data_IF_742592360410
#
_entry.id   IF_742592360410
#
_cell.length_a   1.000
_cell.length_b   1.000
_cell.length_c   1.000
_cell.angle_alpha   90.00
_cell.angle_beta   90.00
_cell.angle_gamma   90.00
#
_symmetry.space_group_name_H-M   'P 1'
#
loop_
_entity.id
_entity.type
_entity.pdbx_description
1 polymer ?
#
# COMPACT_ATOMS: atom_id res chain seq x y z
N UNK A 1 6.65 2.15 -17.12
CA UNK A 1 6.89 1.97 -18.49
C UNK A 1 5.57 2.88 -18.84
N UNK A 2 6.39 3.78 -19.99
CA UNK A 2 5.67 4.16 -20.62
C UNK A 2 4.84 3.64 -21.82
N UNK A 3 4.00 3.85 -22.47
CA UNK A 3 3.23 2.77 -23.49
C UNK A 3 2.60 3.79 -24.29
N UNK A 4 2.39 3.92 -25.79
CA UNK A 4 1.21 4.09 -26.26
C UNK A 4 -0.21 3.01 -26.22
N UNK A 5 -1.79 3.89 -25.99
CA UNK A 5 -2.35 3.90 -25.79
C UNK A 5 -3.10 3.23 -27.50
N UNK A 6 -3.62 1.97 -28.04
CA UNK A 6 -3.92 1.39 -29.03
C UNK A 6 -5.87 1.44 -29.08
N UNK A 7 -6.44 2.15 -28.12
CA UNK A 7 -7.88 2.16 -28.21
C UNK A 7 -8.16 3.10 -29.17
N UNK A 8 -9.15 3.03 -29.85
CA UNK A 8 -9.81 3.69 -30.85
C UNK A 8 -10.24 4.85 -30.83
N UNK A 9 -10.55 5.08 -29.66
CA UNK A 9 -11.01 6.71 -29.01
C UNK A 9 -9.78 7.17 -28.90
N UNK A 10 -8.79 7.05 -28.80
CA UNK A 10 -7.43 7.53 -28.54
C UNK A 10 -6.85 7.73 -29.35
N UNK A 11 -6.87 6.91 -30.25
CA UNK A 11 -6.31 7.02 -32.23
C UNK A 11 -7.00 7.90 -32.64
N UNK A 12 -8.56 8.23 -32.50
CA UNK A 12 -9.04 9.04 -33.27
C UNK A 12 -8.85 10.60 -32.91
N UNK A 13 -8.83 10.87 -31.52
CA UNK A 13 -7.93 11.76 -30.82
C UNK A 13 -6.76 12.37 -31.20
N UNK A 14 -5.99 11.16 -31.86
CA UNK A 14 -4.61 11.68 -32.10
C UNK A 14 -4.53 12.47 -33.66
N UNK A 15 -5.20 11.56 -34.77
CA UNK A 15 -5.57 11.50 -35.84
C UNK A 15 -5.96 13.15 -36.16
N UNK A 16 -7.39 13.39 -35.15
CA UNK A 16 -8.01 14.53 -35.53
C UNK A 16 -7.04 15.93 -35.08
N UNK A 17 -5.97 15.60 -33.83
CA UNK A 17 -5.47 16.78 -33.30
C UNK A 17 -3.93 16.89 -34.60
N UNK A 18 -3.85 15.64 -34.89
CA UNK A 18 -2.77 15.51 -36.02
C UNK A 18 -3.24 16.35 -37.23
N UNK A 19 -4.35 16.63 -37.64
CA UNK A 19 -4.85 16.94 -38.72
C UNK A 19 -5.12 18.29 -38.54
N UNK A 20 -5.35 18.63 -37.30
CA UNK A 20 -5.55 20.36 -36.97
C UNK A 20 -4.02 20.89 -37.31
N UNK A 21 -3.18 20.32 -36.63
CA UNK A 21 -1.91 20.84 -36.61
C UNK A 21 -1.17 21.17 -38.31
N UNK A 22 -1.89 20.05 -39.02
CA UNK A 22 -1.49 19.89 -40.14
C UNK A 22 -2.13 21.07 -41.54
N UNK A 23 -3.49 21.33 -40.46
CA UNK A 23 -4.14 22.39 -41.02
C UNK A 23 -3.82 24.04 -40.70
N UNK A 24 -2.78 23.88 -39.93
CA UNK A 24 -2.78 24.79 -39.21
C UNK A 24 -1.21 25.31 -39.76
N UNK A 25 -0.68 24.74 -39.78
CA UNK A 25 1.05 24.79 -39.64
C UNK A 25 1.35 24.65 -41.10
N UNK A 26 2.55 25.97 -41.23
CA UNK A 26 3.01 26.00 -42.91
C UNK A 26 4.25 24.46 -42.42
N UNK A 27 4.06 22.94 -42.56
CA UNK A 27 4.65 22.16 -42.25
C UNK A 27 5.68 21.74 -43.90
N UNK A 28 6.99 22.53 -43.64
CA UNK A 28 7.55 22.45 -44.89
C UNK A 28 8.54 21.43 -45.45
N UNK A 29 8.64 20.61 -44.74
CA UNK A 29 9.39 19.74 -44.56
C UNK A 29 8.88 17.90 -43.84
N UNK A 30 9.82 16.79 -44.32
CA UNK A 30 9.10 15.57 -43.74
C UNK A 30 9.94 15.46 -42.40
N UNK A 31 10.94 16.40 -42.06
CA UNK A 31 11.19 15.93 -40.68
C UNK A 31 10.36 16.64 -39.46
N UNK A 32 10.22 18.01 -39.58
CA UNK A 32 9.13 18.56 -39.14
C UNK A 32 7.74 17.72 -39.11
N UNK A 33 7.47 17.53 -40.32
CA UNK A 33 6.32 16.20 -40.02
C UNK A 33 6.33 14.86 -38.54
N UNK A 34 7.31 14.61 -39.25
CA UNK A 34 7.66 13.06 -37.82
C UNK A 34 7.98 13.67 -36.59
N UNK A 35 8.47 15.19 -36.43
CA UNK A 35 8.71 15.44 -34.81
C UNK A 35 7.46 15.57 -34.26
N UNK A 36 6.55 16.66 -35.71
CA UNK A 36 5.21 16.99 -34.85
C UNK A 36 4.27 15.79 -34.76
N UNK A 37 4.25 14.51 -35.58
CA UNK A 37 3.71 13.25 -35.04
C UNK A 37 4.32 12.74 -33.79
N UNK A 38 5.47 12.73 -33.57
CA UNK A 38 6.25 11.85 -32.29
C UNK A 38 5.45 12.92 -31.15
N UNK A 39 5.82 14.10 -31.20
CA UNK A 39 5.13 15.14 -30.47
C UNK A 39 3.13 15.15 -29.98
N UNK A 40 2.98 14.92 -30.47
CA UNK A 40 0.93 14.52 -30.67
C UNK A 40 0.82 13.28 -29.87
N UNK A 41 1.86 11.97 -30.67
CA UNK A 41 1.46 11.07 -30.41
C UNK A 41 2.36 11.02 -28.61
N UNK A 42 2.84 11.20 -28.40
CA UNK A 42 3.42 11.42 -26.78
C UNK A 42 2.30 12.26 -25.70
N UNK A 43 1.44 13.21 -26.61
CA UNK A 43 0.73 14.02 -25.87
C UNK A 43 -0.25 13.25 -25.74
N UNK A 44 -1.02 12.81 -26.66
CA UNK A 44 -2.87 12.14 -27.19
C UNK A 44 -2.18 10.45 -26.62
N UNK A 45 -1.29 9.76 -27.01
CA UNK A 45 -1.38 8.34 -27.12
C UNK A 45 -0.57 8.11 -25.47
N UNK A 46 0.36 8.97 -25.14
CA UNK A 46 1.50 8.18 -23.98
C UNK A 46 0.77 7.95 -22.52
N UNK A 47 0.72 6.81 -22.23
CA UNK A 47 -0.20 7.18 -20.94
C UNK A 47 1.01 6.17 -19.94
N UNK A 48 1.41 6.60 -18.83
CA UNK A 48 2.20 5.62 -18.05
C UNK A 48 0.95 4.35 -16.77
N UNK A 49 1.59 3.30 -16.77
CA UNK A 49 0.88 2.10 -16.22
C UNK A 49 1.30 1.78 -15.04
N UNK A 50 0.20 2.83 -14.10
CA UNK A 50 0.61 2.68 -12.50
C UNK A 50 -0.07 1.47 -11.73
N UNK A 51 0.09 0.69 -11.32
CA UNK A 51 -0.19 -0.86 -10.91
C UNK A 51 0.31 -0.64 -9.28
N UNK A 52 -0.72 -0.69 -7.94
CA UNK A 52 -0.31 -0.90 -6.71
C UNK A 52 -0.14 -2.44 -6.78
N UNK A 53 1.21 -2.57 -6.44
CA UNK A 53 1.39 -3.53 -5.64
C UNK A 53 1.08 -3.51 -4.30
N UNK A 54 -0.03 -3.79 -3.63
CA UNK A 54 -0.27 -3.75 -2.48
C UNK A 54 0.18 -5.52 -1.66
N UNK A 55 1.46 -5.38 -0.88
CA UNK A 55 1.78 -6.08 -0.23
C UNK A 55 0.72 -7.11 0.33
N UNK A 56 -0.01 -8.10 -0.34
CA UNK A 56 -0.69 -9.09 -0.15
C UNK A 56 0.04 -9.82 0.96
N UNK A 57 -0.21 -9.64 2.23
CA UNK A 57 0.41 -10.82 3.09
C UNK A 57 0.94 -9.95 4.71
N UNK A 58 1.40 -8.74 4.52
CA UNK A 58 2.21 -8.18 5.49
C UNK A 58 0.99 -7.51 6.42
N UNK A 59 0.77 -7.67 7.47
CA UNK A 59 -0.64 -7.38 8.13
C UNK A 59 0.33 -6.61 9.12
N UNK A 60 0.59 -5.61 8.53
CA UNK A 60 1.92 -4.34 9.63
C UNK A 60 0.86 -4.94 10.89
N UNK A 61 1.78 -5.05 12.05
CA UNK A 61 1.85 -5.25 13.33
C UNK A 61 1.45 -3.81 13.76
N UNK A 62 0.24 -3.29 14.39
CA UNK A 62 0.02 -2.17 14.95
C UNK A 62 1.51 -1.18 15.77
N UNK A 63 1.71 -0.32 15.84
CA UNK A 63 2.60 0.33 16.38
C UNK A 63 2.66 0.30 17.57
N UNK A 64 1.58 -0.08 18.30
CA UNK A 64 1.39 0.37 20.17
C UNK A 64 1.52 -1.27 20.72
N UNK A 65 1.74 -2.15 19.68
CA UNK A 65 1.92 -3.79 19.93
C UNK A 65 3.74 -3.67 20.36
N UNK A 66 4.23 -3.90 21.54
CA UNK A 66 5.08 -4.22 22.68
C UNK A 66 5.80 -5.81 22.43
N UNK A 67 6.56 -6.59 22.96
CA UNK A 67 7.21 -7.31 23.10
C UNK A 67 6.38 -8.19 24.65
N UNK A 68 5.80 -7.68 25.50
CA UNK A 68 5.03 -8.70 26.49
C UNK A 68 4.23 -8.67 26.36
N UNK A 69 3.28 -7.86 25.06
CA UNK A 69 1.52 -7.82 24.21
C UNK A 69 2.38 -9.61 23.23
N UNK A 70 3.23 -9.50 22.95
CA UNK A 70 3.76 -10.44 22.00
C UNK A 70 3.66 -12.30 23.02
N UNK A 71 4.46 -11.88 23.67
CA UNK A 71 4.63 -13.15 24.47
C UNK A 71 3.67 -13.35 25.40
N UNK A 72 2.50 -12.15 25.80
CA UNK A 72 1.52 -12.65 26.86
C UNK A 72 0.28 -13.72 25.18
N UNK A 73 0.47 -12.99 24.28
CA UNK A 73 -0.56 -13.98 23.33
C UNK A 73 0.26 -15.39 22.68
N UNK A 74 1.28 -15.20 22.69
CA UNK A 74 1.99 -16.64 22.58
C UNK A 74 2.04 -17.64 23.70
N UNK A 75 1.63 -17.00 24.89
CA UNK A 75 1.54 -17.93 26.08
C UNK A 75 -0.44 -18.15 26.45
N UNK A 76 -1.21 -17.61 25.68
CA UNK A 76 -2.72 -17.84 25.04
C UNK A 76 -2.52 -18.50 24.35
N UNK A 77 -2.24 -18.57 23.24
CA UNK A 77 -2.30 -19.62 22.54
C UNK A 77 -1.16 -20.95 22.99
N UNK A 78 -0.54 -21.07 23.70
CA UNK A 78 0.12 -22.13 24.49
C UNK A 78 -1.08 -22.77 25.42
N UNK A 79 -1.71 -22.42 26.12
CA UNK A 79 -2.23 -22.48 26.85
C UNK A 79 -4.27 -23.24 26.51
N UNK A 80 -4.31 -22.70 25.25
CA UNK A 80 -5.64 -23.79 24.35
C UNK A 80 -4.83 -24.22 23.38
N UNK A 81 -3.62 -24.52 23.19
CA UNK A 81 -3.19 -25.61 22.49
C UNK A 81 -3.36 -27.40 23.88
N UNK A 82 -2.64 -26.72 24.73
CA UNK A 82 -2.56 -27.68 26.18
C UNK A 82 -3.92 -28.32 26.14
N UNK A 83 -4.49 -27.39 26.55
CA UNK A 83 -6.40 -27.61 26.76
C UNK A 83 -7.22 -28.37 25.69
N UNK A 84 -6.87 -28.18 24.22
CA UNK A 84 -7.24 -29.49 23.62
C UNK A 84 -6.39 -30.61 23.48
N UNK A 85 -5.77 -30.73 23.97
CA UNK A 85 -4.54 -32.14 24.34
C UNK A 85 -4.99 -32.61 25.64
N UNK A 86 -5.56 -32.33 26.16
CA UNK A 86 -5.42 -32.63 27.51
C UNK A 86 -6.26 -34.18 27.55
N UNK A 87 -5.62 -34.47 28.36
CA UNK A 87 -6.02 -36.32 28.32
C UNK A 87 -6.95 -36.74 29.47
N UNK A 88 -7.24 -35.42 30.41
CA UNK A 88 -8.55 -35.68 31.29
C UNK A 88 -8.83 -34.17 32.04
N UNK A 89 -10.50 -34.25 32.54
CA UNK A 89 -11.31 -33.22 32.28
C UNK A 89 -10.62 -32.16 33.33
N UNK A 90 -9.37 -32.68 34.04
CA UNK A 90 -9.07 -32.27 35.41
C UNK A 90 -8.13 -30.59 34.80
N UNK A 91 -7.06 -31.57 33.47
CA UNK A 91 -6.08 -30.71 32.72
C UNK A 91 -7.11 -29.78 32.28
N UNK A 92 -8.22 -30.49 31.24
CA UNK A 92 -8.62 -29.27 30.31
C UNK A 92 -9.26 -28.15 31.52
N UNK A 93 -9.89 -28.43 32.59
CA UNK A 93 -10.57 -27.36 33.51
C UNK A 93 -9.15 -26.50 33.97
N UNK A 94 -8.06 -27.03 34.19
CA UNK A 94 -7.18 -25.72 34.80
C UNK A 94 -6.30 -25.49 33.92
N UNK A 95 -6.48 -25.66 32.41
CA UNK A 95 -5.64 -25.21 31.23
C UNK A 95 -6.60 -24.05 30.70
N UNK A 96 -8.18 -24.18 30.90
CA UNK A 96 -9.15 -23.14 30.97
C UNK A 96 -9.14 -21.90 31.50
N UNK A 97 -9.21 -22.63 32.94
CA UNK A 97 -8.60 -20.98 34.05
C UNK A 97 -7.53 -20.59 33.52
N UNK A 98 -6.37 -21.08 33.13
CA UNK A 98 -4.73 -20.66 32.93
C UNK A 98 -5.26 -19.61 31.97
N UNK A 99 -5.74 -20.23 30.84
CA UNK A 99 -6.38 -19.47 29.43
C UNK A 99 -7.01 -18.06 29.60
N UNK A 100 -7.88 -18.55 30.71
CA UNK A 100 -8.95 -17.12 30.71
C UNK A 100 -8.20 -16.33 31.19
N UNK A 101 -7.14 -16.11 32.67
CA UNK A 101 -6.93 -15.73 33.29
C UNK A 101 -5.42 -14.79 32.66
N UNK A 102 -4.95 -15.27 31.33
CA UNK A 102 -3.82 -14.78 30.42
C UNK A 102 -4.51 -14.35 29.40
N UNK A 103 -5.85 -14.30 28.81
CA UNK A 103 -6.72 -13.59 28.04
C UNK A 103 -7.05 -11.99 28.97
N UNK A 104 -7.80 -12.35 30.10
CA UNK A 104 -7.79 -11.17 30.90
C UNK A 104 -6.08 -9.99 31.15
N UNK A 105 -5.01 -10.40 31.27
CA UNK A 105 -4.22 -9.94 31.52
C UNK A 105 -4.13 -9.40 30.36
N UNK A 106 -3.75 -10.21 29.15
CA UNK A 106 -2.70 -9.34 27.73
C UNK A 106 -4.28 -8.15 27.34
N UNK A 107 -5.56 -8.49 27.56
CA UNK A 107 -6.53 -7.52 27.30
C UNK A 107 -6.19 -6.62 28.21
N UNK A 108 -6.36 -6.25 29.45
CA UNK A 108 -5.53 -5.26 30.25
C UNK A 108 -4.18 -4.42 29.73
N UNK A 109 -3.23 -5.22 29.54
CA UNK A 109 -2.10 -4.48 29.10
C UNK A 109 -2.33 -3.99 27.64
N UNK A 110 -3.31 -4.90 26.84
CA UNK A 110 -3.56 -4.08 25.17
C UNK A 110 -4.51 -2.82 25.39
N UNK A 111 -4.91 -2.53 26.52
CA UNK A 111 -5.69 -1.35 26.54
C UNK A 111 -4.62 -0.52 27.38
N UNK A 112 -3.86 -0.78 28.23
CA UNK A 112 -3.13 0.18 28.88
C UNK A 112 -1.72 0.43 27.72
N UNK A 113 -1.69 0.01 26.65
CA UNK A 113 -0.64 0.40 25.97
C UNK A 113 -1.53 0.98 24.67
N UNK A 114 -2.48 0.74 24.00
CA UNK A 114 -3.14 2.04 23.36
C UNK A 114 -3.49 3.21 24.30
N UNK A 115 -3.59 3.17 25.03
CA UNK A 115 -4.46 4.34 25.60
C UNK A 115 -2.75 5.29 25.70
N UNK A 116 -1.91 4.57 26.20
CA UNK A 116 -0.31 5.14 26.35
C UNK A 116 -0.27 5.84 24.85
N UNK A 117 -0.05 4.95 23.70
CA UNK A 117 0.03 5.52 22.83
C UNK A 117 -0.90 6.37 22.06
N UNK A 118 -1.74 6.45 22.84
CA UNK A 118 -3.02 7.88 22.11
C UNK A 118 -2.29 9.10 22.35
N UNK A 119 -2.22 8.68 24.26
CA UNK A 119 -1.90 10.12 24.65
C UNK A 119 -0.89 10.45 24.37
N UNK A 120 0.35 9.82 24.06
CA UNK A 120 1.85 10.20 23.23
C UNK A 120 1.34 10.81 21.93
N UNK A 121 0.68 10.13 21.43
CA UNK A 121 0.44 10.88 19.76
C UNK A 121 -0.11 12.08 20.32
N UNK A 122 -1.43 12.52 21.15
CA UNK A 122 -2.04 13.61 21.36
C UNK A 122 -0.94 14.58 21.43
N UNK A 123 -0.20 14.54 22.54
CA UNK A 123 0.73 15.41 23.02
C UNK A 123 1.85 15.84 22.08
N UNK A 124 2.31 14.89 20.94
CA UNK A 124 3.03 15.28 19.68
C UNK A 124 2.05 15.96 18.78
N UNK A 125 0.81 15.93 18.64
CA UNK A 125 0.27 16.80 17.98
C UNK A 125 -0.52 18.22 18.18
N UNK A 126 -0.37 18.12 19.77
CA UNK A 126 -0.63 19.47 20.50
C UNK A 126 0.16 20.30 21.15
N UNK A 127 1.30 19.92 21.11
CA UNK A 127 2.07 20.45 21.64
C UNK A 127 3.70 21.00 20.85
N UNK A 128 3.72 21.18 19.83
CA UNK A 128 4.20 21.13 18.07
C UNK A 128 3.61 22.61 17.92
N UNK A 129 4.48 23.44 17.62
CA UNK A 129 4.49 24.96 16.27
C UNK A 129 3.68 24.80 15.31
N UNK A 130 3.26 23.51 14.71
CA UNK A 130 3.08 22.85 13.08
C UNK A 130 1.94 21.82 13.58
N UNK A 131 1.19 22.29 15.20
CA UNK A 131 -0.28 21.21 14.89
C UNK A 131 -1.41 20.76 14.36
N UNK A 132 -1.62 21.44 13.20
CA UNK A 132 -2.19 21.35 11.91
C UNK A 132 -1.84 20.18 10.78
N UNK A 133 -0.90 20.81 10.91
CA UNK A 133 -0.19 19.76 9.85
C UNK A 133 0.28 18.05 10.01
N UNK A 134 0.49 17.79 11.63
CA UNK A 134 0.58 17.01 12.28
C UNK A 134 -0.23 16.16 12.66
N UNK A 135 -1.53 16.51 12.66
CA UNK A 135 -3.17 16.05 13.04
C UNK A 135 -3.43 15.68 11.60
N UNK A 136 -3.19 16.40 10.46
CA UNK A 136 -3.70 15.93 8.64
C UNK A 136 -2.52 14.65 8.45
N UNK A 137 -1.05 14.76 8.93
CA UNK A 137 -0.65 13.69 8.87
C UNK A 137 -1.25 12.21 9.43
N UNK A 138 -1.58 12.18 10.64
CA UNK A 138 -1.92 11.50 11.40
C UNK A 138 -3.58 10.84 10.88
N UNK A 139 -4.26 11.74 10.74
CA UNK A 139 -5.76 11.58 10.01
C UNK A 139 -5.30 10.49 8.67
N UNK A 140 -4.57 11.19 7.94
CA UNK A 140 -3.93 10.00 6.88
C UNK A 140 -3.42 8.80 7.09
N UNK A 141 -3.03 8.95 8.36
CA UNK A 141 -1.94 7.48 8.56
C UNK A 141 -3.36 6.55 8.78
N UNK A 142 -4.10 6.91 9.51
CA UNK A 142 -5.30 5.67 10.30
C UNK A 142 -6.25 6.01 9.11
N UNK A 143 -6.31 6.41 7.75
CA UNK A 143 -7.46 6.37 6.84
C UNK A 143 -6.46 5.67 5.86
N UNK A 144 -4.97 4.99 6.27
CA UNK A 144 -4.67 4.43 5.32
C UNK A 144 -4.14 5.02 3.74
N UNK A 145 -4.15 6.14 4.22
CA UNK A 145 -3.73 6.90 3.03
C UNK A 145 -2.46 7.43 3.09
N UNK A 146 -1.49 6.58 3.80
CA UNK A 146 -0.04 6.44 3.70
C UNK A 146 0.18 6.15 2.74
N UNK A 147 0.27 6.23 1.24
CA UNK A 147 1.34 6.11 0.25
C UNK A 147 2.92 5.56 0.79
N UNK A 148 2.35 4.07 1.05
CA UNK A 148 3.75 3.63 1.33
C UNK A 148 4.19 3.22 0.38
N UNK A 149 5.42 4.46 -0.26
CA UNK A 149 6.31 3.88 -1.27
C UNK A 149 5.83 2.75 -2.05
N UNK A 150 5.44 3.10 -3.42
CA UNK A 150 6.01 2.22 -4.38
C UNK A 150 7.15 0.92 -4.54
N UNK A 151 7.21 0.11 -3.51
CA UNK A 151 8.49 -0.91 -3.69
C UNK A 151 8.30 -1.63 -4.69
N UNK A 152 9.25 -1.80 -5.71
CA UNK A 152 9.51 -2.73 -6.53
C UNK A 152 9.07 -2.67 -7.72
N UNK A 153 9.14 -1.69 -9.09
CA UNK A 153 8.67 -2.32 -10.17
C UNK A 153 9.17 -3.79 -10.65
N UNK A 154 8.07 -4.24 -11.11
CA UNK A 154 8.31 -5.47 -11.66
C UNK A 154 7.56 -5.60 -12.90
N UNK A 155 8.30 -6.19 -14.20
CA UNK A 155 8.01 -5.36 -15.72
C UNK A 155 6.90 -6.95 -16.31
N UNK A 156 5.76 -6.53 -16.86
CA UNK A 156 5.20 -7.53 -17.14
C UNK A 156 4.82 -7.03 -18.88
N UNK A 157 4.51 -8.17 -19.84
CA UNK A 157 4.43 -7.98 -21.39
C UNK A 157 2.74 -7.99 -21.61
N UNK A 158 2.24 -8.01 -22.63
CA UNK A 158 0.83 -8.20 -22.92
C UNK A 158 -0.04 -9.02 -22.78
N UNK A 159 1.09 -9.99 -22.73
CA UNK A 159 0.40 -11.51 -22.30
C UNK A 159 0.56 -12.13 -20.77
N UNK A 160 1.25 -11.18 -19.77
CA UNK A 160 1.24 -11.55 -18.24
C UNK A 160 2.47 -11.90 -17.84
N UNK A 161 3.24 -12.06 -19.01
CA UNK A 161 4.92 -12.49 -18.41
C UNK A 161 5.72 -11.95 -17.45
N UNK A 162 6.33 -11.65 -16.81
CA UNK A 162 7.46 -10.73 -16.03
C UNK A 162 8.66 -10.71 -16.40
N UNK A 163 9.43 -9.61 -16.96
CA UNK A 163 10.59 -8.85 -17.74
C UNK A 163 11.57 -8.98 -16.56
N UNK A 164 12.66 -9.49 -16.64
CA UNK A 164 13.80 -8.89 -15.88
C UNK A 164 14.72 -7.79 -16.97
N UNK A 165 15.45 -7.15 -15.61
CA UNK A 165 15.81 -5.27 -16.38
C UNK A 165 17.49 -5.75 -17.55
N UNK A 166 17.41 -7.01 -18.15
CA UNK A 166 18.60 -7.16 -18.53
C UNK A 166 18.35 -7.15 -20.13
N UNK A 167 16.98 -6.89 -20.53
CA UNK A 167 16.68 -6.95 -21.65
C UNK A 167 16.29 -5.58 -22.98
N UNK A 168 16.45 -4.71 -21.83
CA UNK A 168 16.24 -3.92 -22.96
C UNK A 168 16.95 -2.49 -22.85
N UNK A 169 19.03 -2.94 -23.39
CA UNK A 169 19.72 -1.96 -24.31
C UNK A 169 19.26 -2.27 -25.72
#
# INVERSE_FOLDING_TARGET
MEYYKTDEKSLRNFITELEFTLEQGDINNMEQFNENMKEIANKTLKTTYRRRIGNKGEVKEASWVNESIRQGIKKRRYYNRLRRYAENKEEEDKYEELYLKQKDKVQGEIKRTIYAHESMVSREVTEGGDSSRKMWIYINKLRNKNTEQVKELKMYNEQGIELNKEETE
#
